data_IF_463040733581
#
_entry.id   IF_463040733581
#
_cell.length_a   1.000
_cell.length_b   1.000
_cell.length_c   1.000
_cell.angle_alpha   90.00
_cell.angle_beta   90.00
_cell.angle_gamma   90.00
#
_symmetry.space_group_name_H-M   'P 1'
#
loop_
_entity.id
_entity.type
_entity.pdbx_description
1 polymer ?
#
# COMPACT_ATOMS: atom_id res chain seq x y z
N UNK A 1 -2.24 -39.16 44.48
CA UNK A 1 -3.41 -38.69 43.43
C UNK A 1 -3.62 -36.91 43.78
N UNK A 2 -3.31 -36.16 42.47
CA UNK A 2 -3.78 -34.96 42.59
C UNK A 2 -5.07 -34.77 42.31
N UNK A 3 -5.84 -34.59 43.49
CA UNK A 3 -7.54 -34.04 43.21
C UNK A 3 -7.31 -32.99 42.07
N UNK A 4 -7.61 -33.38 40.57
CA UNK A 4 -8.11 -32.25 39.83
C UNK A 4 -8.77 -31.18 40.01
N UNK A 5 -10.10 -31.76 40.70
CA UNK A 5 -11.35 -30.84 41.28
C UNK A 5 -10.97 -29.89 41.90
N UNK A 6 -10.39 -29.78 42.82
CA UNK A 6 -9.65 -29.15 44.02
C UNK A 6 -8.24 -28.34 43.25
N UNK A 7 -7.75 -28.40 42.40
CA UNK A 7 -6.92 -27.86 41.53
C UNK A 7 -7.56 -26.22 40.95
N UNK A 8 -8.95 -26.96 39.95
CA UNK A 8 -9.22 -26.32 39.27
C UNK A 8 -10.37 -25.24 40.04
N UNK A 9 -10.84 -25.89 41.06
CA UNK A 9 -11.09 -24.90 42.19
C UNK A 9 -10.47 -23.86 42.72
N UNK A 10 -9.29 -24.05 42.85
CA UNK A 10 -8.51 -23.21 43.14
C UNK A 10 -7.87 -22.33 41.83
N UNK A 11 -7.91 -22.55 40.37
CA UNK A 11 -7.83 -21.81 39.55
C UNK A 11 -8.66 -20.85 39.43
N UNK A 12 -9.99 -21.32 39.47
CA UNK A 12 -11.05 -20.33 39.68
C UNK A 12 -11.47 -19.39 40.03
N UNK A 13 -11.17 -19.79 41.67
CA UNK A 13 -10.89 -18.58 42.78
C UNK A 13 -10.03 -17.45 42.55
N UNK A 14 -8.83 -17.87 42.13
CA UNK A 14 -7.54 -17.20 41.88
C UNK A 14 -7.87 -16.23 40.75
N UNK A 15 -8.65 -16.51 39.23
CA UNK A 15 -9.00 -15.82 38.49
C UNK A 15 -9.96 -14.92 38.79
N UNK A 16 -11.27 -15.45 39.86
CA UNK A 16 -12.35 -14.63 40.43
C UNK A 16 -11.39 -12.76 41.07
N UNK A 17 -10.68 -13.28 41.92
CA UNK A 17 -10.18 -12.43 42.49
C UNK A 17 -9.04 -11.51 41.87
N UNK A 18 -8.19 -11.95 40.74
CA UNK A 18 -7.69 -11.14 39.78
C UNK A 18 -8.44 -10.13 38.99
N UNK A 19 -9.67 -10.78 38.67
CA UNK A 19 -10.86 -9.86 37.97
C UNK A 19 -11.29 -8.64 39.16
N UNK A 20 -11.61 -9.48 39.90
CA UNK A 20 -12.01 -8.04 41.05
C UNK A 20 -11.20 -7.10 41.79
N UNK A 21 -9.45 -7.67 41.49
CA UNK A 21 -8.61 -6.22 41.93
C UNK A 21 -8.64 -5.54 40.96
N UNK A 22 -9.35 -5.41 39.92
CA UNK A 22 -9.14 -4.56 38.46
C UNK A 22 -10.63 -3.72 39.04
N UNK A 23 -11.46 -3.91 39.89
CA UNK A 23 -12.28 -3.35 40.13
C UNK A 23 -11.80 -1.82 41.38
N UNK A 24 -11.43 -0.47 40.83
CA UNK A 24 -11.13 0.28 41.62
C UNK A 24 -12.67 1.36 42.64
N UNK A 25 -13.76 0.95 42.15
CA UNK A 25 -14.54 1.95 42.75
C UNK A 25 -14.71 1.04 44.43
N UNK A 26 -15.28 1.67 45.44
CA UNK A 26 -15.46 1.04 46.68
C UNK A 26 -17.01 -0.06 46.43
N UNK A 27 -16.65 -0.64 47.23
CA UNK A 27 -17.71 -1.70 47.76
C UNK A 27 -18.47 -1.54 49.17
N UNK A 28 -20.11 -1.37 49.13
CA UNK A 28 -20.01 -0.45 50.63
C UNK A 28 -21.51 -1.49 50.69
N UNK A 29 -22.44 -1.13 51.64
CA UNK A 29 -23.42 -1.51 52.18
C UNK A 29 -24.26 -0.55 52.29
N UNK A 30 -25.38 -0.60 52.27
CA UNK A 30 -26.57 0.62 52.29
C UNK A 30 -27.25 0.47 53.84
N UNK A 31 -28.45 1.30 53.59
CA UNK A 31 -29.28 0.93 54.71
C UNK A 31 -30.26 0.30 54.54
N UNK A 32 -30.33 -0.40 53.62
CA UNK A 32 -31.37 -1.48 52.93
C UNK A 32 -30.95 -2.51 53.09
N UNK A 33 -29.90 -2.87 53.50
CA UNK A 33 -29.17 -3.99 53.75
C UNK A 33 -28.63 -4.71 52.28
N UNK A 34 -28.69 -3.83 51.27
CA UNK A 34 -28.25 -4.31 50.31
C UNK A 34 -26.89 -3.99 49.64
N UNK A 35 -25.85 -4.52 48.88
CA UNK A 35 -24.62 -4.57 48.40
C UNK A 35 -24.72 -3.44 47.20
N UNK A 36 -23.79 -2.33 47.67
CA UNK A 36 -23.63 -1.58 46.04
C UNK A 36 -22.19 -0.93 45.86
N UNK A 37 -21.82 -0.73 44.29
CA UNK A 37 -20.72 -0.26 43.68
C UNK A 37 -21.02 0.33 42.38
N UNK A 38 -20.09 1.12 41.90
CA UNK A 38 -20.03 1.57 40.75
C UNK A 38 -19.50 1.05 39.83
N UNK A 39 -19.61 0.53 38.79
CA UNK A 39 -19.25 0.12 37.37
C UNK A 39 -18.77 1.63 36.41
N UNK A 40 -18.36 1.64 35.67
CA UNK A 40 -17.94 2.42 34.44
C UNK A 40 -19.40 2.54 33.39
N UNK A 41 -19.57 3.55 32.96
CA UNK A 41 -20.77 3.68 32.03
C UNK A 41 -20.34 2.97 30.72
N UNK A 42 -18.68 3.19 30.51
CA UNK A 42 -18.44 3.48 28.73
C UNK A 42 -18.34 4.53 28.20
N UNK A 43 -18.79 5.66 28.89
CA UNK A 43 -19.72 6.88 28.14
C UNK A 43 -18.28 8.18 28.96
N UNK A 44 -17.48 7.78 29.80
CA UNK A 44 -16.45 8.32 30.48
C UNK A 44 -17.54 8.61 32.07
N UNK A 45 -18.91 8.45 32.73
CA UNK A 45 -19.53 8.36 33.71
C UNK A 45 -19.47 7.24 34.59
N UNK A 46 -20.79 6.90 35.36
CA UNK A 46 -20.91 5.90 36.60
C UNK A 46 -21.79 5.16 36.66
N UNK A 47 -22.29 3.64 36.20
CA UNK A 47 -23.34 3.35 36.95
C UNK A 47 -23.30 2.64 37.82
N UNK A 48 -24.53 3.11 39.23
CA UNK A 48 -24.59 2.74 40.58
C UNK A 48 -24.87 0.85 40.12
N UNK A 49 -24.57 0.08 40.71
CA UNK A 49 -25.03 -1.16 40.43
C UNK A 49 -25.63 -1.90 42.19
N UNK A 50 -26.53 -2.07 42.45
CA UNK A 50 -27.25 -2.68 43.46
C UNK A 50 -27.14 -4.03 43.65
N UNK A 51 -27.43 -5.07 44.51
CA UNK A 51 -27.60 -6.15 44.44
C UNK A 51 -27.80 -7.12 45.93
N UNK A 52 -28.66 -7.78 46.95
CA UNK A 52 -29.11 -8.07 47.95
C UNK A 52 -28.15 -9.10 48.61
N UNK A 53 -27.04 -9.98 48.14
CA UNK A 53 -26.16 -10.74 48.49
C UNK A 53 -25.04 -10.16 47.55
N UNK A 54 -23.83 -9.85 48.88
CA UNK A 54 -22.52 -9.10 48.31
C UNK A 54 -22.08 -10.47 47.05
N UNK A 55 -22.28 -11.65 47.38
CA UNK A 55 -21.30 -12.39 46.10
C UNK A 55 -22.25 -12.24 44.72
N UNK A 56 -23.54 -12.15 44.84
CA UNK A 56 -24.16 -11.70 43.59
C UNK A 56 -23.45 -10.12 42.68
N UNK A 57 -23.44 -9.33 43.83
CA UNK A 57 -22.62 -8.05 43.08
C UNK A 57 -21.12 -8.43 42.74
N UNK A 58 -20.49 -9.37 43.30
CA UNK A 58 -19.45 -9.58 43.10
C UNK A 58 -19.73 -10.64 41.85
N UNK A 59 -19.95 -11.19 41.19
CA UNK A 59 -20.53 -11.92 40.04
C UNK A 59 -20.90 -11.05 39.14
N UNK A 60 -21.62 -9.69 39.41
CA UNK A 60 -21.67 -8.91 38.18
C UNK A 60 -20.92 -7.90 38.05
N UNK A 61 -19.65 -7.84 38.99
CA UNK A 61 -18.68 -7.11 39.01
C UNK A 61 -17.54 -7.93 37.64
N UNK A 62 -17.39 -8.99 38.26
CA UNK A 62 -16.71 -10.00 37.34
C UNK A 62 -17.26 -10.48 36.00
N UNK A 63 -18.47 -10.20 35.70
CA UNK A 63 -19.38 -10.43 34.53
C UNK A 63 -18.76 -9.39 33.35
N UNK A 64 -19.21 -7.80 34.28
CA UNK A 64 -18.55 -6.84 33.62
C UNK A 64 -17.38 -6.36 33.33
N UNK A 65 -16.26 -7.01 34.04
CA UNK A 65 -14.64 -6.82 33.71
C UNK A 65 -14.36 -8.23 32.51
N UNK A 66 -15.17 -9.33 32.43
CA UNK A 66 -14.99 -10.06 32.04
C UNK A 66 -15.76 -9.70 30.23
N UNK A 67 -16.77 -9.31 30.28
CA UNK A 67 -17.46 -8.20 29.19
C UNK A 67 -16.65 -6.86 28.37
N UNK A 68 -15.95 -7.18 29.45
CA UNK A 68 -14.83 -5.67 28.94
C UNK A 68 -13.52 -6.17 28.35
N UNK A 69 -13.02 -7.29 29.38
CA UNK A 69 -12.00 -7.95 28.65
C UNK A 69 -12.25 -8.40 27.17
N UNK A 70 -13.43 -9.20 26.96
CA UNK A 70 -14.20 -9.50 25.34
C UNK A 70 -14.32 -8.54 24.36
N UNK A 71 -14.51 -7.36 25.36
CA UNK A 71 -14.90 -6.31 24.37
C UNK A 71 -13.71 -5.44 23.87
N UNK A 72 -12.59 -6.01 22.74
CA UNK A 72 -12.18 -5.21 22.18
C UNK A 72 -13.06 -4.02 21.40
N UNK A 73 -11.50 -3.38 21.42
CA UNK A 73 -11.48 -2.03 20.52
C UNK A 73 -11.83 -2.03 19.08
N UNK A 74 -11.98 -1.48 18.01
CA UNK A 74 -11.87 -1.23 16.73
C UNK A 74 -10.46 -1.60 16.48
N UNK A 75 -9.43 -0.62 16.83
CA UNK A 75 -8.07 -0.63 17.08
C UNK A 75 -7.49 -2.31 17.13
N UNK A 76 -7.78 -2.54 18.64
CA UNK A 76 -7.02 -3.61 18.80
C UNK A 76 -7.36 -4.99 18.06
N UNK A 77 -8.82 -4.84 17.50
CA UNK A 77 -9.22 -6.11 16.78
C UNK A 77 -8.23 -5.74 15.07
N UNK A 78 -8.56 -4.39 14.70
CA UNK A 78 -7.55 -4.10 13.71
C UNK A 78 -5.99 -4.41 13.64
N UNK A 79 -5.67 -4.09 15.08
CA UNK A 79 -3.89 -4.38 15.54
C UNK A 79 -3.75 -6.00 15.44
N UNK A 80 -4.48 -6.62 16.22
CA UNK A 80 -4.53 -8.50 16.10
C UNK A 80 -4.33 -9.03 14.61
N UNK A 81 -5.72 -8.38 13.49
CA UNK A 81 -5.71 -9.27 12.44
C UNK A 81 -5.15 -8.80 11.78
N UNK A 82 -3.96 -7.48 11.48
CA UNK A 82 -2.84 -7.24 10.77
C UNK A 82 -1.29 -7.64 11.50
N UNK A 83 -1.62 -8.05 12.27
CA UNK A 83 -0.05 -8.64 12.84
C UNK A 83 -0.21 -9.63 12.73
N UNK A 84 -1.38 -10.55 12.93
CA UNK A 84 -1.71 -11.98 12.84
C UNK A 84 -1.11 -12.31 10.81
N UNK A 85 -1.29 -11.58 10.39
CA UNK A 85 -0.84 -11.72 8.55
C UNK A 85 0.29 -11.57 8.55
N UNK A 86 1.01 -10.71 9.05
CA UNK A 86 2.22 -10.44 9.22
C UNK A 86 2.99 -12.04 9.95
N UNK A 87 2.61 -12.14 11.21
CA UNK A 87 3.44 -13.50 11.84
C UNK A 87 2.81 -14.77 11.00
N UNK A 88 2.21 -14.72 10.62
CA UNK A 88 1.04 -15.70 9.61
C UNK A 88 2.32 -15.81 8.02
N UNK A 89 3.26 -14.53 7.45
CA UNK A 89 4.37 -14.72 6.80
C UNK A 89 2.65 -14.53 5.37
N UNK A 90 1.78 -14.31 5.72
CA UNK A 90 0.64 -13.92 4.87
C UNK A 90 0.84 -12.56 3.89
N UNK A 91 1.04 -11.81 4.83
CA UNK A 91 1.85 -10.18 3.86
C UNK A 91 3.42 -10.04 4.53
N UNK A 92 3.64 -9.37 3.18
CA UNK A 92 5.40 -8.35 3.71
C UNK A 92 4.94 -6.86 4.84
N UNK A 93 6.31 -7.23 5.25
CA UNK A 93 6.36 -6.05 6.73
C UNK A 93 6.11 -4.55 5.75
N UNK A 94 6.14 -4.25 4.37
CA UNK A 94 5.72 -3.05 4.15
C UNK A 94 4.84 -3.43 3.58
N UNK A 95 3.57 -4.31 3.45
CA UNK A 95 2.25 -3.86 3.22
C UNK A 95 1.56 -3.89 4.47
N UNK A 96 1.92 -4.71 5.81
CA UNK A 96 1.66 -4.10 7.47
C UNK A 96 1.54 -3.12 7.30
N UNK A 97 3.14 -2.38 7.09
CA UNK A 97 2.92 -0.98 7.59
C UNK A 97 2.01 -0.40 6.86
N UNK A 98 1.80 -0.40 5.10
CA UNK A 98 0.68 0.75 4.96
C UNK A 98 -0.57 0.71 4.83
N UNK A 99 -1.32 -0.78 5.70
CA UNK A 99 -1.90 -1.26 5.89
C UNK A 99 -2.69 -0.16 7.36
N UNK A 100 -1.54 -0.90 8.02
CA UNK A 100 -1.44 0.22 9.18
C UNK A 100 -1.82 2.27 9.16
N UNK A 101 -0.74 2.62 8.17
CA UNK A 101 -0.76 4.04 8.02
C UNK A 101 -2.32 4.15 7.03
N UNK A 102 -2.86 3.38 6.12
CA UNK A 102 -4.15 3.79 5.98
C UNK A 102 -5.45 3.55 6.85
N UNK A 103 -5.03 2.62 7.97
CA UNK A 103 -6.56 2.86 9.28
C UNK A 103 -5.87 4.17 10.10
N UNK A 104 -4.82 4.13 10.27
CA UNK A 104 -4.42 5.47 11.05
C UNK A 104 -4.83 7.15 10.64
N UNK A 105 -4.77 6.80 9.13
CA UNK A 105 -5.70 8.07 8.84
C UNK A 105 -6.89 8.12 8.68
N UNK A 106 -8.08 6.85 8.62
CA UNK A 106 -9.32 6.89 8.35
C UNK A 106 -10.12 6.15 9.52
N UNK A 107 -9.39 6.16 11.06
CA UNK A 107 -9.94 5.47 11.76
C UNK A 107 -9.35 5.82 13.29
N UNK A 108 -8.07 6.70 13.34
CA UNK A 108 -7.34 7.50 14.72
C UNK A 108 -7.44 9.32 14.21
N UNK A 109 -7.08 9.39 12.98
CA UNK A 109 -6.71 10.72 12.97
C UNK A 109 -8.57 11.61 12.93
N UNK A 110 -9.41 10.66 11.86
CA UNK A 110 -10.20 11.23 12.25
C UNK A 110 -11.13 11.31 12.71
N UNK A 111 -12.31 12.45 12.68
CA UNK A 111 -12.71 13.26 13.81
C UNK A 111 -13.54 12.02 14.63
N UNK A 112 -14.39 11.05 14.14
CA UNK A 112 -15.26 10.11 14.81
C UNK A 112 -14.98 8.77 15.53
N UNK A 113 -12.99 9.01 15.75
CA UNK A 113 -12.45 8.24 16.94
C UNK A 113 -13.13 6.80 17.07
N UNK A 114 -13.78 6.74 15.77
CA UNK A 114 -14.20 5.03 15.62
C UNK A 114 -13.26 3.87 16.38
N UNK A 115 -11.70 4.44 15.61
CA UNK A 115 -10.78 3.55 16.10
C UNK A 115 -10.42 2.60 17.51
N UNK A 116 -11.12 4.44 18.99
CA UNK A 116 -11.47 3.59 19.65
C UNK A 116 -12.84 3.61 20.43
N UNK A 117 -13.87 3.09 19.40
CA UNK A 117 -15.07 2.38 20.16
C UNK A 117 -15.19 0.84 20.39
N UNK A 118 -15.81 0.64 21.28
CA UNK A 118 -16.10 -0.78 21.49
C UNK A 118 -16.46 -1.58 20.23
N UNK A 119 -15.99 -3.07 19.38
CA UNK A 119 -16.16 -3.38 18.50
C UNK A 119 -18.50 -3.81 18.24
N UNK A 120 -18.04 -4.64 19.40
CA UNK A 120 -19.23 -4.99 19.76
C UNK A 120 -20.46 -4.11 20.06
N UNK A 121 -20.54 -3.06 20.27
CA UNK A 121 -21.11 -1.91 20.42
C UNK A 121 -21.65 -1.08 18.75
N UNK A 122 -20.93 -1.60 17.76
CA UNK A 122 -20.96 -1.02 16.94
C UNK A 122 -21.63 -1.73 15.83
N UNK A 123 -22.83 -0.93 15.37
CA UNK A 123 -24.10 -1.89 14.34
C UNK A 123 -23.52 -1.50 12.98
N UNK A 124 -23.84 -2.72 11.89
CA UNK A 124 -23.83 -2.67 10.62
C UNK A 124 -24.28 -1.55 9.61
N UNK A 125 -25.00 -0.71 10.44
CA UNK A 125 -25.40 0.59 10.11
C UNK A 125 -24.68 1.60 11.02
N UNK A 126 -24.41 1.96 11.23
CA UNK A 126 -23.06 2.37 12.01
C UNK A 126 -21.86 2.70 11.05
N UNK A 127 -21.12 1.06 10.69
CA UNK A 127 -20.47 1.03 9.79
C UNK A 127 -20.44 1.34 8.31
N UNK A 128 -21.57 1.64 7.85
CA UNK A 128 -22.05 2.09 6.61
C UNK A 128 -21.87 3.51 6.90
N UNK A 129 -22.25 4.34 7.40
CA UNK A 129 -22.65 5.61 7.80
C UNK A 129 -21.24 6.13 7.84
N UNK A 130 -20.27 5.30 9.12
CA UNK A 130 -18.82 5.58 8.85
C UNK A 130 -18.33 5.94 7.31
N UNK A 131 -18.41 4.44 6.72
CA UNK A 131 -17.37 4.41 5.19
C UNK A 131 -18.82 5.58 4.92
N UNK A 132 -19.43 6.09 4.37
CA UNK A 132 -19.60 7.06 3.14
C UNK A 132 -19.28 8.01 3.83
N UNK A 133 -19.07 8.42 5.30
CA UNK A 133 -18.55 9.63 5.65
C UNK A 133 -17.33 9.86 5.38
N UNK A 134 -16.73 8.88 5.25
CA UNK A 134 -15.10 8.66 4.94
C UNK A 134 -14.93 8.93 3.03
N UNK A 135 -15.92 8.27 2.63
CA UNK A 135 -15.44 8.45 1.28
C UNK A 135 -15.85 10.10 0.77
N UNK A 136 -16.99 10.95 1.43
CA UNK A 136 -17.42 12.13 1.67
C UNK A 136 -16.18 12.88 1.59
N UNK A 137 -15.70 12.87 2.73
CA UNK A 137 -14.52 13.79 3.87
C UNK A 137 -13.53 13.71 3.41
N UNK A 138 -12.92 12.35 2.78
CA UNK A 138 -11.40 12.63 2.29
C UNK A 138 -11.63 12.78 0.60
N UNK A 139 -12.66 12.75 -0.09
CA UNK A 139 -12.70 12.88 -1.33
C UNK A 139 -12.07 11.74 -1.55
N UNK A 140 -12.33 11.01 -1.54
CA UNK A 140 -12.16 9.40 -2.20
C UNK A 140 -11.92 8.97 -3.54
N UNK A 141 -11.32 8.35 -4.16
CA UNK A 141 -11.38 7.83 -5.55
C UNK A 141 -11.98 6.33 -5.82
N UNK A 142 -12.39 5.61 -6.26
CA UNK A 142 -12.70 4.32 -5.99
C UNK A 142 -12.13 3.48 -5.77
N UNK A 143 -10.89 3.51 -6.38
CA UNK A 143 -9.80 2.92 -6.35
C UNK A 143 -9.43 3.08 -3.93
N UNK A 144 -9.16 4.11 -4.17
CA UNK A 144 -9.11 4.53 -2.49
C UNK A 144 -10.54 3.69 -1.74
N UNK A 145 -11.37 4.34 -2.27
CA UNK A 145 -12.29 3.52 -1.12
C UNK A 145 -12.70 2.02 -1.10
N UNK A 146 -12.31 1.44 -2.49
CA UNK A 146 -12.27 -0.08 -2.38
C UNK A 146 -11.27 -0.82 -1.43
N UNK A 147 -10.12 0.28 -1.38
CA UNK A 147 -8.93 -0.33 -0.09
C UNK A 147 -9.34 -0.20 1.32
N UNK A 148 -10.16 0.94 1.28
CA UNK A 148 -10.69 0.88 2.34
C UNK A 148 -11.82 -0.06 3.01
N UNK A 149 -12.60 -0.46 1.76
CA UNK A 149 -13.87 -1.64 2.00
C UNK A 149 -12.80 -2.91 2.33
N UNK A 150 -12.21 -2.73 1.78
CA UNK A 150 -10.50 -4.32 1.59
C UNK A 150 -10.17 -4.32 3.24
N UNK A 151 -9.86 -3.31 3.39
CA UNK A 151 -9.64 -3.50 5.21
C UNK A 151 -10.40 -3.20 6.36
N UNK A 152 -11.58 -2.82 6.02
CA UNK A 152 -12.54 -3.04 6.79
C UNK A 152 -13.20 -4.71 7.11
N UNK A 153 -13.46 -4.99 5.63
CA UNK A 153 -13.87 -6.35 5.75
C UNK A 153 -12.63 -7.01 6.25
N UNK A 154 -11.81 -7.26 5.85
CA UNK A 154 -10.29 -8.29 6.62
C UNK A 154 -10.44 -7.98 7.92
N UNK A 155 -10.27 -7.22 8.83
CA UNK A 155 -10.86 -7.24 10.01
C UNK A 155 -11.86 -7.42 10.89
N UNK A 156 -12.84 -7.10 10.26
CA UNK A 156 -14.49 -7.45 10.60
C UNK A 156 -15.25 -8.52 10.13
N UNK A 157 -14.19 -9.30 9.11
CA UNK A 157 -14.61 -11.02 9.03
C UNK A 157 -13.58 -11.65 10.42
N UNK A 158 -12.34 -11.31 10.59
CA UNK A 158 -11.67 -11.50 11.97
C UNK A 158 -12.65 -11.57 12.90
N UNK A 159 -13.11 -10.39 12.91
CA UNK A 159 -14.23 -10.12 14.39
C UNK A 159 -15.41 -10.99 14.36
N UNK A 160 -15.98 -11.14 13.59
CA UNK A 160 -16.96 -12.01 13.09
C UNK A 160 -16.16 -13.93 13.66
N UNK A 161 -15.62 -14.03 13.03
CA UNK A 161 -14.97 -15.43 13.54
C UNK A 161 -14.78 -15.59 14.95
N UNK A 162 -14.37 -14.11 15.49
CA UNK A 162 -14.01 -14.62 16.91
C UNK A 162 -15.58 -14.25 17.71
N UNK A 163 -16.93 -14.00 17.30
CA UNK A 163 -18.16 -13.69 17.91
C UNK A 163 -18.25 -12.56 18.79
N UNK A 164 -17.60 -11.30 17.97
CA UNK A 164 -17.60 -9.90 18.39
C UNK A 164 -18.25 -9.42 17.72
N UNK A 165 -18.86 -9.96 16.65
CA UNK A 165 -19.91 -9.05 15.60
C UNK A 165 -20.73 -10.38 15.36
N UNK A 166 -22.16 -10.32 14.71
CA UNK A 166 -23.40 -11.04 14.18
C UNK A 166 -23.87 -11.12 13.00
N UNK A 167 -23.55 -10.00 12.79
CA UNK A 167 -24.02 -9.19 11.35
C UNK A 167 -23.11 -9.81 10.33
N UNK A 168 -23.82 -9.58 9.09
CA UNK A 168 -23.07 -10.30 7.42
C UNK A 168 -21.87 -8.91 7.13
N UNK A 169 -20.82 -9.37 7.04
CA UNK A 169 -19.73 -8.10 6.72
C UNK A 169 -19.63 -7.70 5.21
N UNK A 170 -20.11 -8.94 4.57
CA UNK A 170 -20.10 -8.89 3.00
C UNK A 170 -21.60 -7.90 2.73
N UNK A 171 -22.48 -8.12 3.04
CA UNK A 171 -23.82 -7.78 2.70
C UNK A 171 -23.70 -5.90 3.31
N UNK A 172 -23.43 -5.84 4.84
CA UNK A 172 -22.58 -4.48 4.92
C UNK A 172 -22.40 -3.73 3.83
N UNK A 173 -21.47 -4.10 3.23
CA UNK A 173 -20.36 -3.81 2.70
C UNK A 173 -21.10 -3.46 0.87
N UNK A 174 -21.87 -4.63 0.79
CA UNK A 174 -22.47 -4.47 -0.54
C UNK A 174 -23.89 -3.39 -0.58
N UNK A 175 -24.34 -3.10 0.61
CA UNK A 175 -25.63 -2.38 1.38
C UNK A 175 -24.73 -0.89 1.00
N UNK A 176 -23.95 -0.72 1.21
CA UNK A 176 -23.75 1.13 0.92
C UNK A 176 -24.60 1.87 -0.05
N UNK A 177 -24.39 2.96 0.68
CA UNK A 177 -25.50 3.94 -0.49
C UNK A 177 -24.66 4.91 -0.80
N UNK A 178 -23.54 4.39 -2.17
CA UNK A 178 -22.80 4.78 -3.02
C UNK A 178 -22.87 4.85 -4.19
N UNK A 179 -22.73 5.91 -4.92
CA UNK A 179 -22.80 6.11 -6.23
C UNK A 179 -21.56 6.65 -7.12
N UNK A 180 -21.02 6.56 -8.51
CA UNK A 180 -20.12 6.78 -9.46
C UNK A 180 -20.08 8.06 -9.25
N UNK A 181 -21.00 9.19 -8.83
CA UNK A 181 -20.57 10.63 -9.25
C UNK A 181 -20.22 11.01 -8.08
N UNK A 182 -20.11 10.32 -6.77
CA UNK A 182 -19.50 10.45 -5.59
C UNK A 182 -17.49 10.29 -5.04
N UNK A 183 -17.37 9.32 -6.00
CA UNK A 183 -16.00 9.37 -5.98
C UNK A 183 -15.05 10.87 -6.95
N UNK A 184 -14.37 11.02 -6.29
CA UNK A 184 -12.93 11.89 -7.05
C UNK A 184 -12.71 11.48 -8.47
N UNK A 185 -13.12 12.02 -9.39
CA UNK A 185 -12.60 11.99 -10.86
C UNK A 185 -10.93 12.48 -10.56
N UNK A 186 -9.99 11.56 -10.86
CA UNK A 186 -8.63 11.86 -11.27
C UNK A 186 -8.62 12.00 -13.25
N UNK A 187 -8.20 12.86 -13.37
CA UNK A 187 -7.98 13.15 -14.99
C UNK A 187 -6.36 13.34 -15.18
N UNK A 188 -5.38 12.95 -15.74
CA UNK A 188 -4.38 12.57 -16.01
C UNK A 188 -3.85 12.95 -17.73
N UNK A 189 -3.23 14.47 -17.57
CA UNK A 189 -2.48 14.56 -19.05
C UNK A 189 -1.71 13.74 -19.84
N UNK A 190 -1.51 13.06 -20.58
CA UNK A 190 -0.91 12.55 -21.20
C UNK A 190 0.86 12.81 -20.70
N UNK A 191 1.00 14.29 -20.72
CA UNK A 191 2.83 14.82 -20.06
C UNK A 191 3.14 14.68 -18.85
N UNK A 192 1.57 14.11 -18.01
CA UNK A 192 2.13 13.56 -17.20
C UNK A 192 2.64 12.13 -16.73
N UNK A 193 1.74 11.54 -17.66
CA UNK A 193 1.77 9.97 -17.72
C UNK A 193 2.98 9.52 -18.37
N UNK A 194 3.94 9.99 -19.04
CA UNK A 194 4.84 9.15 -20.35
C UNK A 194 5.58 10.50 -20.74
N UNK A 195 7.26 10.04 -20.41
CA UNK A 195 7.66 10.93 -21.80
C UNK A 195 7.60 10.99 -22.94
N UNK A 196 7.43 12.10 -23.90
CA UNK A 196 6.80 11.94 -25.11
C UNK A 196 8.20 12.00 -25.98
N UNK A 197 8.24 11.98 -27.28
CA UNK A 197 9.45 11.54 -27.81
C UNK A 197 10.74 12.68 -27.86
N UNK A 198 10.28 13.73 -28.07
CA UNK A 198 11.22 14.80 -27.65
C UNK A 198 11.93 15.09 -26.11
N UNK A 199 11.08 15.26 -24.99
CA UNK A 199 11.24 14.77 -23.60
C UNK A 199 12.23 13.03 -23.52
N UNK A 200 12.14 12.01 -24.11
CA UNK A 200 12.73 10.92 -24.06
C UNK A 200 14.20 11.00 -24.66
N UNK A 201 14.60 12.16 -25.33
CA UNK A 201 15.85 12.38 -26.53
C UNK A 201 16.21 12.85 -25.83
N UNK A 202 16.11 13.85 -24.89
CA UNK A 202 16.54 15.26 -24.44
C UNK A 202 16.95 14.44 -22.96
N UNK A 203 16.60 13.63 -22.38
CA UNK A 203 17.01 12.70 -21.04
C UNK A 203 17.79 11.96 -21.19
N UNK A 204 17.80 10.89 -22.37
CA UNK A 204 18.74 9.99 -22.95
C UNK A 204 20.01 10.60 -23.21
N UNK A 205 19.70 11.71 -23.98
CA UNK A 205 20.94 12.15 -24.42
C UNK A 205 21.78 13.08 -23.31
N UNK A 206 20.89 13.94 -22.25
CA UNK A 206 21.73 14.18 -21.55
C UNK A 206 22.72 13.32 -19.99
N UNK A 207 21.73 11.93 -20.09
CA UNK A 207 22.19 10.81 -19.28
C UNK A 207 23.57 10.24 -20.07
N UNK A 208 23.45 10.23 -20.74
CA UNK A 208 25.21 9.76 -21.98
C UNK A 208 26.19 10.43 -22.05
N UNK A 209 25.59 11.98 -22.07
CA UNK A 209 26.70 13.02 -21.93
C UNK A 209 27.26 13.20 -20.73
N UNK A 210 26.51 13.24 -19.71
CA UNK A 210 26.94 12.96 -18.04
C UNK A 210 26.72 11.93 -17.50
N UNK A 211 27.12 10.71 -17.95
CA UNK A 211 27.59 9.44 -17.15
C UNK A 211 27.99 9.40 -15.90
N UNK A 212 27.39 9.07 -14.97
CA UNK A 212 27.65 8.89 -13.17
C UNK A 212 26.61 7.50 -13.22
N UNK A 213 26.86 7.27 -11.75
CA UNK A 213 26.53 5.87 -11.29
C UNK A 213 24.65 6.09 -10.99
N UNK A 214 24.14 7.49 -10.98
CA UNK A 214 23.21 7.82 -10.69
C UNK A 214 22.68 7.58 -11.83
N UNK A 215 23.06 8.67 -13.19
CA UNK A 215 22.50 8.49 -14.32
C UNK A 215 22.75 7.33 -15.19
N UNK A 216 23.59 6.19 -14.70
CA UNK A 216 23.68 5.19 -14.88
C UNK A 216 22.49 4.47 -14.89
N UNK A 217 21.66 4.52 -13.75
CA UNK A 217 20.64 3.85 -13.38
C UNK A 217 19.85 4.36 -13.64
N UNK A 218 19.04 5.51 -14.41
CA UNK A 218 18.12 6.42 -14.61
C UNK A 218 18.54 5.98 -16.32
N UNK A 219 19.47 5.68 -17.09
CA UNK A 219 19.20 5.17 -18.14
C UNK A 219 18.91 3.87 -18.45
N UNK A 220 19.41 2.85 -17.25
CA UNK A 220 18.74 1.55 -17.59
C UNK A 220 17.56 1.76 -17.24
N UNK A 221 16.89 2.17 -16.76
CA UNK A 221 15.54 2.30 -16.52
C UNK A 221 14.77 2.82 -17.61
N UNK A 222 15.27 3.26 -18.38
CA UNK A 222 14.76 4.00 -19.78
C UNK A 222 15.03 2.98 -20.97
N UNK A 223 15.88 2.57 -20.93
CA UNK A 223 16.61 0.80 -21.79
C UNK A 223 15.61 -0.31 -21.40
N UNK A 224 15.55 -0.18 -20.53
CA UNK A 224 14.70 -1.65 -20.06
C UNK A 224 13.69 -1.77 -19.28
N UNK A 225 13.21 -0.73 -18.89
CA UNK A 225 11.80 -0.55 -18.30
C UNK A 225 11.79 -0.79 -16.51
N UNK A 226 13.14 -1.24 -15.91
CA UNK A 226 13.03 -2.05 -15.01
C UNK A 226 12.26 -1.22 -13.95
N UNK A 227 12.32 -2.32 -13.11
CA UNK A 227 11.73 -1.23 -11.51
C UNK A 227 13.00 -0.59 -10.89
N UNK A 228 12.91 0.35 -10.73
CA UNK A 228 13.92 1.55 -9.44
C UNK A 228 14.64 0.55 -8.96
N UNK A 229 13.53 -0.22 -7.88
CA UNK A 229 13.78 -1.14 -6.61
C UNK A 229 14.50 -2.17 -7.01
N UNK A 230 14.60 -2.68 -8.52
CA UNK A 230 15.07 -3.94 -9.26
C UNK A 230 16.38 -3.83 -9.62
N UNK A 231 16.73 -1.84 -9.95
CA UNK A 231 18.10 -1.81 -10.23
C UNK A 231 19.10 -1.63 -9.52
N UNK A 232 18.72 -0.73 -8.37
CA UNK A 232 19.11 -0.90 -7.07
C UNK A 232 19.68 -1.86 -6.48
N UNK A 233 19.14 -3.08 -6.61
CA UNK A 233 19.57 -4.29 -5.81
C UNK A 233 20.61 -5.44 -6.98
N UNK A 234 20.79 -4.97 -8.25
CA UNK A 234 21.48 -5.73 -9.41
C UNK A 234 22.68 -5.29 -9.16
N UNK A 235 22.99 -7.00 -8.34
CA UNK A 235 24.71 -7.81 -8.72
C UNK A 235 24.97 -7.97 -9.86
N UNK A 236 26.49 -8.11 -9.57
CA UNK A 236 27.51 -8.90 -10.52
C UNK A 236 27.09 -9.74 -11.67
N UNK A 237 26.82 -11.01 -10.92
CA UNK A 237 26.27 -12.27 -11.02
C UNK A 237 24.82 -12.12 -11.98
N UNK A 238 23.88 -10.95 -11.70
CA UNK A 238 23.02 -10.99 -12.52
C UNK A 238 23.01 -10.17 -14.05
N UNK A 239 24.18 -9.64 -14.45
CA UNK A 239 24.41 -9.77 -15.85
C UNK A 239 25.23 -9.93 -16.45
N UNK A 240 25.04 -10.89 -17.48
CA UNK A 240 25.71 -11.46 -18.82
C UNK A 240 25.35 -10.99 -19.94
N UNK A 241 26.16 -11.84 -20.86
CA UNK A 241 25.96 -11.23 -22.07
C UNK A 241 24.48 -11.21 -22.90
N UNK A 242 24.15 -10.21 -23.29
CA UNK A 242 23.28 -9.59 -23.89
C UNK A 242 21.79 -9.86 -23.18
N UNK A 243 21.92 -10.05 -21.72
CA UNK A 243 20.36 -10.37 -20.63
C UNK A 243 21.00 -9.83 -19.38
N UNK A 244 19.70 -8.96 -18.50
CA UNK A 244 20.42 -9.12 -17.37
C UNK A 244 19.12 -9.95 -16.31
N UNK A 245 19.12 -10.78 -15.43
CA UNK A 245 18.77 -11.46 -14.84
C UNK A 245 17.99 -10.79 -13.27
N UNK A 246 16.46 -10.45 -13.42
CA UNK A 246 15.92 -9.73 -12.71
C UNK A 246 15.79 -11.25 -11.18
N UNK A 247 16.24 -10.97 -10.25
CA UNK A 247 16.37 -11.32 -9.09
C UNK A 247 15.38 -11.04 -7.83
N UNK A 248 16.39 -9.82 -7.60
CA UNK A 248 15.76 -8.96 -6.36
C UNK A 248 15.06 -7.51 -6.39
N UNK A 249 14.76 -7.09 -5.34
CA UNK A 249 14.30 -6.24 -5.27
C UNK A 249 14.13 -5.35 -4.08
N UNK A 250 14.17 -3.78 -3.99
CA UNK A 250 14.41 -3.04 -2.62
C UNK A 250 13.35 -3.32 -2.54
N UNK A 251 13.04 -3.03 -0.55
CA UNK A 251 11.99 -3.05 -0.15
C UNK A 251 12.08 -1.90 1.03
N UNK A 252 10.83 -0.75 1.02
CA UNK A 252 11.59 -0.26 2.64
C UNK A 252 10.14 -0.26 3.62
N UNK A 253 10.36 -0.42 4.88
CA UNK A 253 9.45 -0.79 6.15
C UNK A 253 9.58 -0.14 7.34
N UNK A 254 8.94 0.32 7.95
CA UNK A 254 9.26 0.76 9.57
C UNK A 254 10.02 -0.68 10.73
N UNK A 255 10.81 -0.32 10.87
CA UNK A 255 11.17 -2.24 12.00
C UNK A 255 10.30 -1.78 13.29
N UNK A 256 10.74 -2.68 14.05
CA UNK A 256 9.95 -2.59 15.32
C UNK A 256 10.05 -0.99 16.47
N UNK A 257 11.58 -0.73 15.66
CA UNK A 257 11.40 0.40 16.55
C UNK A 257 10.93 2.14 16.05
N UNK A 258 10.05 1.85 15.00
CA UNK A 258 9.84 2.49 13.76
C UNK A 258 10.58 3.63 13.00
N UNK A 259 11.79 2.98 12.98
CA UNK A 259 12.70 3.51 11.89
C UNK A 259 12.69 2.50 10.60
N UNK A 260 13.12 3.36 9.50
CA UNK A 260 12.57 2.65 7.82
C UNK A 260 13.77 2.28 7.87
N UNK A 261 13.71 0.98 7.69
CA UNK A 261 14.74 0.06 6.99
C UNK A 261 14.48 0.02 5.70
N UNK A 262 15.87 -0.10 5.15
CA UNK A 262 15.72 -0.94 3.52
C UNK A 262 16.55 -1.88 3.57
N UNK A 263 15.81 -3.17 2.68
CA UNK A 263 16.22 -4.15 2.82
C UNK A 263 16.06 -4.98 1.04
N UNK A 264 17.17 -5.88 0.48
CA UNK A 264 16.96 -6.70 -0.77
C UNK A 264 15.61 -7.60 -0.12
N UNK A 265 14.89 -7.96 -1.01
CA UNK A 265 13.96 -9.33 -0.82
C UNK A 265 15.31 -10.66 -2.28
N UNK A 266 15.20 -11.11 -2.35
CA UNK A 266 15.51 -12.24 -2.82
C UNK A 266 14.63 -12.77 -4.21
N UNK A 267 13.32 -12.68 -3.78
CA UNK A 267 12.20 -13.06 -4.70
C UNK A 267 11.44 -11.59 -4.92
N UNK A 268 10.80 -11.55 -5.90
CA UNK A 268 9.59 -11.04 -6.60
C UNK A 268 8.51 -11.01 -5.67
N UNK A 269 7.58 -10.23 -5.49
CA UNK A 269 5.92 -10.47 -5.30
C UNK A 269 5.11 -11.63 -5.89
N UNK A 270 6.05 -11.89 -7.28
CA UNK A 270 4.64 -12.71 -8.11
C UNK A 270 6.30 -13.61 -8.69
N UNK A 271 6.19 -14.84 -9.20
CA UNK A 271 6.68 -15.65 -10.41
C UNK A 271 7.07 -14.58 -11.93
N UNK A 272 6.46 -13.98 -11.98
CA UNK A 272 6.78 -13.03 -13.02
C UNK A 272 7.71 -12.20 -13.40
N UNK A 273 8.06 -11.89 -11.93
CA UNK A 273 9.20 -10.40 -11.53
C UNK A 273 10.41 -11.19 -11.22
N UNK A 274 10.44 -12.41 -11.54
CA UNK A 274 11.88 -13.39 -11.90
C UNK A 274 11.94 -13.45 -13.29
N UNK A 275 12.54 -12.86 -13.92
CA UNK A 275 12.74 -12.53 -15.66
C UNK A 275 14.18 -12.51 -16.25
N UNK A 276 13.93 -12.83 -17.60
CA UNK A 276 15.64 -12.18 -17.72
C UNK A 276 15.07 -11.39 -19.12
N UNK A 277 15.92 -10.26 -19.02
CA UNK A 277 15.73 -8.89 -19.83
C UNK A 277 16.79 -8.65 -20.76
N UNK A 278 16.39 -8.54 -21.91
CA UNK A 278 16.74 -9.21 -23.08
C UNK A 278 17.78 -7.44 -23.71
N UNK A 279 18.87 -7.45 -23.75
CA UNK A 279 19.20 -6.52 -24.24
C UNK A 279 19.77 -6.31 -25.31
N UNK A 280 19.45 -5.58 -26.14
CA UNK A 280 19.99 -5.53 -27.91
C UNK A 280 21.91 -5.41 -28.10
N UNK A 281 21.99 -5.96 -28.86
CA UNK A 281 23.53 -5.78 -29.13
C UNK A 281 24.10 -4.21 -29.48
N UNK A 282 23.34 -3.37 -30.42
CA UNK A 282 23.24 -2.05 -30.19
C UNK A 282 23.32 -1.16 -29.27
N UNK A 283 22.95 -1.63 -27.98
CA UNK A 283 22.79 -1.32 -26.54
C UNK A 283 23.85 -1.53 -25.55
N UNK A 284 24.69 -3.36 -26.29
CA UNK A 284 25.22 -3.75 -25.73
C UNK A 284 26.59 -2.87 -24.62
N UNK A 285 26.95 -1.58 -25.16
CA UNK A 285 27.98 -1.00 -24.11
C UNK A 285 27.12 -0.96 -22.71
N UNK A 286 26.11 -0.75 -22.57
CA UNK A 286 25.01 -0.68 -21.03
C UNK A 286 25.65 -1.60 -20.19
N UNK A 287 25.98 -3.24 -20.69
CA UNK A 287 26.73 -3.96 -20.26
C UNK A 287 27.86 -4.05 -19.35
N UNK A 288 28.45 -3.43 -20.93
CA UNK A 288 29.68 -2.94 -20.61
C UNK A 288 30.15 -2.25 -19.24
N UNK A 289 29.55 -0.82 -19.17
CA UNK A 289 29.09 0.06 -17.94
C UNK A 289 29.01 -0.49 -16.74
N UNK A 290 28.02 -1.17 -16.52
CA UNK A 290 27.46 -1.92 -15.43
C UNK A 290 28.78 -2.86 -14.84
N UNK A 291 29.32 -3.81 -15.47
CA UNK A 291 30.42 -4.88 -15.24
C UNK A 291 31.73 -3.53 -14.71
N UNK A 292 31.89 -2.51 -15.36
CA UNK A 292 32.75 -1.45 -14.59
C UNK A 292 32.47 -1.05 -13.29
N UNK A 293 31.06 -0.61 -13.57
CA UNK A 293 31.00 0.36 -12.04
C UNK A 293 31.01 -0.76 -10.65
N UNK A 294 31.55 -0.67 -10.07
CA UNK A 294 32.12 -0.84 -8.72
C UNK A 294 32.39 -2.78 -8.58
N UNK A 295 33.46 -2.97 -9.49
CA UNK A 295 33.63 -4.45 -10.37
C UNK A 295 34.32 -5.74 -9.19
N UNK A 296 34.55 -5.03 -8.46
CA UNK A 296 35.22 -6.00 -7.34
C UNK A 296 34.16 -5.87 -5.70
N UNK A 297 32.85 -5.12 -5.58
CA UNK A 297 31.84 -5.04 -5.00
C UNK A 297 30.66 -6.38 -5.17
N UNK A 298 29.90 -6.43 -4.50
CA UNK A 298 28.57 -7.40 -4.58
C UNK A 298 27.22 -6.72 -5.35
N UNK A 299 27.08 -5.75 -5.10
CA UNK A 299 26.32 -4.73 -5.82
C UNK A 299 26.84 -3.72 -7.06
N UNK A 300 25.83 -3.34 -8.19
CA UNK A 300 26.48 -2.70 -8.76
C UNK A 300 26.37 -1.42 -8.89
N UNK A 301 25.12 -0.85 -8.31
CA UNK A 301 25.06 0.37 -8.12
C UNK A 301 25.22 0.91 -6.16
N UNK A 302 26.10 1.55 -6.07
CA UNK A 302 26.53 2.27 -5.04
C UNK A 302 27.01 3.62 -4.87
N UNK A 303 26.59 3.83 -3.80
CA UNK A 303 27.00 5.46 -3.40
C UNK A 303 28.53 6.04 -3.40
N UNK A 304 29.09 6.71 -4.42
CA UNK A 304 30.35 7.43 -4.65
C UNK A 304 30.92 7.83 -3.18
N UNK A 305 30.15 8.57 -2.11
CA UNK A 305 30.38 8.81 -1.07
C UNK A 305 30.95 8.64 0.26
N UNK A 306 29.87 7.05 -0.14
CA UNK A 306 30.50 5.95 1.52
C UNK A 306 30.16 5.04 1.02
N UNK A 307 30.59 4.39 -0.43
CA UNK A 307 30.52 3.08 -0.70
C UNK A 307 29.13 2.36 -0.88
N UNK A 308 28.58 2.53 0.24
CA UNK A 308 27.26 1.76 0.59
C UNK A 308 26.10 1.47 -0.84
N UNK A 309 25.51 0.53 -1.04
CA UNK A 309 24.57 0.42 -1.94
C UNK A 309 23.58 1.44 -1.81
N UNK A 310 23.66 1.97 -3.41
CA UNK A 310 22.41 2.92 -3.58
C UNK A 310 21.18 2.61 -3.38
N UNK A 311 20.74 3.45 -2.74
CA UNK A 311 18.90 3.46 -2.23
C UNK A 311 18.12 3.83 -3.53
N UNK A 312 16.62 3.30 -3.48
CA UNK A 312 16.17 3.64 -4.60
C UNK A 312 15.60 5.63 -4.68
N UNK A 313 15.31 5.44 -3.16
CA UNK A 313 15.19 6.86 -3.10
C UNK A 313 16.26 8.10 -3.62
N UNK A 314 17.25 7.44 -3.91
CA UNK A 314 18.80 8.76 -4.25
C UNK A 314 18.81 8.63 -5.92
N UNK A 315 17.99 7.24 -6.35
CA UNK A 315 18.26 7.41 -8.12
C UNK A 315 16.46 8.11 -8.10
N UNK A 316 15.75 8.20 -7.41
CA UNK A 316 14.14 9.46 -7.13
C UNK A 316 14.56 10.34 -7.22
N UNK A 317 15.55 10.93 -6.35
CA UNK A 317 15.75 12.69 -5.96
C UNK A 317 16.50 12.58 -7.70
N UNK A 318 17.54 12.11 -7.88
CA UNK A 318 18.24 12.47 -8.97
C UNK A 318 17.18 12.65 -10.48
N UNK A 319 16.59 12.03 -10.75
CA UNK A 319 15.58 11.77 -11.52
C UNK A 319 14.81 13.31 -11.33
N UNK A 320 14.17 13.67 -10.12
CA UNK A 320 13.20 14.85 -10.04
C UNK A 320 14.03 16.45 -9.99
N UNK A 321 15.03 15.98 -9.67
CA UNK A 321 16.13 17.06 -10.28
C UNK A 321 16.88 17.22 -11.58
N UNK A 322 16.87 15.95 -12.41
CA UNK A 322 17.11 15.82 -13.98
C UNK A 322 15.61 16.40 -14.56
N UNK A 323 14.89 16.16 -14.37
CA UNK A 323 13.32 16.65 -15.10
C UNK A 323 13.16 18.17 -14.68
N UNK A 324 13.55 18.91 -13.34
CA UNK A 324 13.18 20.23 -13.68
C UNK A 324 14.35 20.62 -14.27
N UNK A 325 15.86 20.52 -13.96
CA UNK A 325 17.05 21.01 -14.93
C UNK A 325 16.52 20.91 -16.46
N UNK A 326 15.60 19.72 -16.87
CA UNK A 326 15.63 19.89 -18.11
C UNK A 326 14.35 20.05 -18.70
N UNK A 327 13.66 21.22 -17.64
CA UNK A 327 12.32 21.55 -18.01
C UNK A 327 11.36 20.86 -18.11
N UNK A 328 11.26 19.42 -17.59
CA UNK A 328 10.61 18.41 -17.92
C UNK A 328 9.58 18.18 -16.93
N UNK A 329 8.02 18.13 -17.20
CA UNK A 329 7.39 18.08 -15.97
C UNK A 329 7.77 16.91 -15.06
N UNK A 330 7.84 16.88 -13.64
CA UNK A 330 8.17 16.13 -12.55
C UNK A 330 7.34 14.82 -13.06
N UNK A 331 8.35 13.51 -13.32
CA UNK A 331 7.61 12.57 -13.43
C UNK A 331 8.21 11.36 -12.10
N UNK A 332 7.42 10.57 -11.68
CA UNK A 332 7.92 9.41 -11.18
C UNK A 332 8.66 8.34 -11.88
N UNK A 333 9.76 7.45 -11.44
CA UNK A 333 10.24 5.94 -11.90
C UNK A 333 9.55 5.11 -12.59
N UNK A 334 8.14 4.95 -12.36
CA UNK A 334 6.80 4.33 -12.67
C UNK A 334 6.68 4.90 -13.73
N UNK A 335 6.66 6.02 -14.57
CA UNK A 335 6.28 6.76 -15.55
C UNK A 335 7.32 6.95 -16.71
N UNK A 336 8.81 6.47 -16.01
CA UNK A 336 9.69 5.99 -16.87
C UNK A 336 9.46 4.85 -17.44
N UNK A 337 8.66 4.05 -16.79
CA UNK A 337 8.82 2.34 -17.12
C UNK A 337 7.42 2.24 -17.50
N UNK A 338 6.38 2.98 -17.15
CA UNK A 338 5.54 3.20 -18.43
C UNK A 338 5.64 3.99 -19.87
N UNK A 339 6.58 4.97 -20.31
CA UNK A 339 7.12 4.95 -21.67
C UNK A 339 7.77 4.05 -22.05
N UNK A 340 8.86 2.97 -21.15
CA UNK A 340 8.87 2.21 -21.96
C UNK A 340 8.28 1.17 -22.41
N UNK A 341 6.99 0.65 -21.58
CA UNK A 341 5.98 -0.04 -22.33
C UNK A 341 4.95 0.31 -23.44
N UNK A 342 5.11 1.66 -23.46
CA UNK A 342 4.49 2.57 -24.60
C UNK A 342 5.26 2.51 -25.91
N UNK A 343 6.72 2.17 -25.69
CA UNK A 343 7.74 2.30 -26.81
C UNK A 343 7.28 0.94 -27.23
N UNK A 344 7.30 -0.17 -26.40
CA UNK A 344 7.02 -1.40 -27.38
C UNK A 344 5.90 -1.74 -27.84
N UNK A 345 4.79 -0.82 -27.36
CA UNK A 345 3.60 -0.87 -28.04
C UNK A 345 3.51 -0.19 -29.23
N UNK A 346 4.18 1.08 -29.24
CA UNK A 346 4.05 1.76 -30.78
C UNK A 346 4.72 1.26 -31.91
N UNK A 347 5.61 0.07 -31.09
CA UNK A 347 6.34 -0.69 -32.02
C UNK A 347 5.86 -1.85 -32.28
N UNK A 348 4.55 -2.68 -32.24
CA UNK A 348 4.29 -3.82 -32.38
C UNK A 348 5.22 -4.83 -31.71
N UNK A 349 5.65 -4.27 -30.61
CA UNK A 349 6.46 -5.62 -29.90
C UNK A 349 5.56 -6.62 -29.85
N UNK A 350 5.82 -8.10 -29.49
CA UNK A 350 5.20 -9.17 -29.58
C UNK A 350 4.48 -8.92 -27.82
N UNK A 351 3.38 -9.28 -27.37
CA UNK A 351 2.50 -9.35 -26.52
C UNK A 351 3.49 -10.17 -25.27
N UNK A 352 3.81 -11.43 -25.48
CA UNK A 352 4.70 -11.84 -24.76
C UNK A 352 6.16 -11.56 -24.43
N UNK A 353 6.73 -10.84 -25.23
CA UNK A 353 7.59 -10.32 -25.22
C UNK A 353 7.59 -9.23 -23.76
N UNK A 354 6.38 -8.19 -24.29
CA UNK A 354 5.97 -7.05 -23.74
C UNK A 354 6.32 -7.59 -22.03
N UNK A 355 5.42 -8.49 -21.68
CA UNK A 355 4.58 -8.89 -20.62
C UNK A 355 6.17 -9.94 -19.96
N UNK A 356 7.27 -10.03 -20.69
CA UNK A 356 8.63 -10.76 -20.05
C UNK A 356 9.26 -9.59 -19.82
N UNK A 357 9.72 -8.60 -20.36
CA UNK A 357 10.49 -7.63 -20.61
C UNK A 357 10.12 -6.39 -19.16
N UNK A 358 8.66 -6.37 -19.53
CA UNK A 358 7.77 -5.46 -18.11
C UNK A 358 7.07 -6.79 -16.90
N UNK A 359 7.81 -7.69 -16.57
CA UNK A 359 7.63 -8.48 -15.77
C UNK A 359 6.28 -8.35 -15.42
N UNK A 360 4.80 -8.69 -15.89
CA UNK A 360 3.41 -8.07 -15.69
C UNK A 360 2.90 -9.64 -15.63
N UNK A 361 1.89 -9.83 -15.09
CA UNK A 361 1.09 -11.31 -14.90
C UNK A 361 0.05 -11.19 -16.02
N UNK A 362 -0.47 -10.01 -16.12
CA UNK A 362 -1.73 -9.43 -16.89
C UNK A 362 -1.66 -8.65 -17.86
N UNK A 363 -2.14 -9.32 -19.28
CA UNK A 363 -2.23 -7.93 -20.08
C UNK A 363 -2.85 -7.10 -20.81
N UNK A 364 -4.16 -7.13 -19.44
CA UNK A 364 -5.11 -5.77 -19.17
C UNK A 364 -4.59 -4.82 -18.56
N UNK A 365 -3.50 -5.18 -17.87
CA UNK A 365 -2.90 -4.25 -17.04
C UNK A 365 -1.73 -3.14 -17.87
N UNK A 366 -1.53 -3.70 -19.52
CA UNK A 366 -0.48 -3.08 -19.89
C UNK A 366 -1.15 -2.21 -21.08
N UNK A 367 -2.20 -2.91 -21.07
CA UNK A 367 -3.08 -2.32 -23.01
C UNK A 367 -3.87 -0.78 -22.01
N UNK A 368 -4.68 -0.93 -20.51
CA UNK A 368 -5.39 -0.07 -20.14
C UNK A 368 -4.64 1.46 -19.18
N UNK A 369 -3.38 0.82 -18.81
CA UNK A 369 -2.63 1.91 -18.59
C UNK A 369 -1.51 1.82 -18.92
N UNK A 370 -1.20 1.32 -19.79
CA UNK A 370 0.49 2.12 -20.81
C UNK A 370 0.11 2.85 -21.91
N UNK A 371 -0.78 2.23 -22.61
CA UNK A 371 -1.08 2.83 -24.15
C UNK A 371 -1.55 4.12 -24.14
N UNK A 372 -0.50 5.18 -24.26
CA UNK A 372 -0.63 6.95 -24.02
C UNK A 372 -0.15 6.89 -25.28
N UNK A 373 -0.64 8.41 -25.39
CA UNK A 373 -0.37 9.33 -27.33
C UNK A 373 1.35 10.08 -26.72
N UNK A 374 2.53 9.39 -27.67
CA UNK A 374 3.87 10.24 -27.02
C UNK A 374 4.30 11.13 -28.14
N UNK A 375 3.33 11.11 -28.95
CA UNK A 375 3.91 12.05 -30.03
C UNK A 375 3.28 13.67 -29.65
N UNK A 376 4.66 14.23 -29.63
CA UNK A 376 4.59 15.79 -29.19
C UNK A 376 3.45 16.42 -29.56
N UNK A 377 2.42 17.29 -29.56
CA UNK A 377 1.23 18.48 -30.09
C UNK A 377 1.65 18.66 -31.41
N UNK A 378 2.97 18.86 -31.93
CA UNK A 378 3.82 19.35 -33.71
C UNK A 378 3.61 18.26 -33.99
N UNK A 379 4.26 16.60 -33.50
CA UNK A 379 3.69 15.49 -34.83
C UNK A 379 2.48 15.01 -34.52
N UNK A 380 1.63 15.28 -34.14
CA UNK A 380 0.30 14.85 -33.85
C UNK A 380 -0.62 15.91 -35.16
N UNK A 381 -0.12 17.19 -34.82
CA UNK A 381 -0.60 18.04 -36.08
C UNK A 381 -0.09 17.38 -37.46
N UNK A 382 1.45 16.99 -37.57
CA UNK A 382 1.70 16.66 -38.84
C UNK A 382 1.41 15.60 -39.44
N UNK A 383 1.00 14.57 -38.49
CA UNK A 383 0.13 13.33 -38.92
C UNK A 383 -1.68 13.52 -39.21
N UNK A 384 -2.04 14.46 -39.36
CA UNK A 384 -3.36 14.90 -38.89
C UNK A 384 -3.46 15.69 -40.26
N UNK A 385 -2.64 16.53 -40.55
CA UNK A 385 -1.99 17.18 -41.61
C UNK A 385 -1.97 16.01 -42.75
N UNK A 386 -1.67 14.65 -42.45
CA UNK A 386 -0.91 13.96 -43.85
C UNK A 386 -2.65 13.23 -43.72
N UNK A 387 -3.24 13.10 -43.46
CA UNK A 387 -4.62 12.64 -43.64
C UNK A 387 -5.64 12.61 -44.87
N UNK A 388 -5.71 12.66 -45.62
CA UNK A 388 -6.35 13.15 -47.10
C UNK A 388 -7.53 13.90 -46.70
N UNK A 389 -8.30 12.80 -46.29
CA UNK A 389 -9.61 13.26 -45.43
C UNK A 389 -9.54 15.00 -44.82
N UNK A 390 -8.91 14.81 -43.76
CA UNK A 390 -9.10 16.64 -43.01
C UNK A 390 -8.23 17.39 -44.08
N UNK A 391 -7.38 17.17 -44.91
CA UNK A 391 -6.60 18.36 -45.86
C UNK A 391 -7.93 18.85 -46.75
N UNK A 392 -8.71 17.84 -47.10
CA UNK A 392 -9.60 18.39 -47.91
C UNK A 392 -10.67 19.33 -47.70
N UNK A 393 -11.00 19.10 -45.91
CA UNK A 393 -11.31 20.25 -44.83
C UNK A 393 -10.84 21.53 -45.17
N UNK A 394 -9.72 21.56 -45.50
CA UNK A 394 -8.52 22.85 -45.00
C UNK A 394 -8.74 23.68 -46.35
N UNK A 395 -9.15 23.38 -47.59
CA UNK A 395 -9.43 24.23 -48.72
C UNK A 395 -10.27 25.19 -48.10
N UNK A 396 -10.21 26.14 -47.70
CA UNK A 396 -10.85 27.24 -47.56
C UNK A 396 -11.52 27.55 -48.87
N UNK A 397 -12.88 27.53 -48.95
CA UNK A 397 -13.79 28.27 -49.79
C UNK A 397 -13.42 29.31 -50.63
N UNK A 398 -12.37 29.50 -51.67
CA UNK A 398 -12.12 31.26 -51.87
C UNK A 398 -12.71 31.17 -52.93
N UNK A 399 -13.71 31.56 -52.48
CA UNK A 399 -15.34 32.19 -53.22
C UNK A 399 -16.32 33.05 -52.34
N UNK A 400 -16.12 34.31 -52.16
CA UNK A 400 -17.14 35.17 -51.61
C UNK A 400 -16.23 36.96 -52.20
#
# INVERSE_FOLDING_TARGET
MIDVSSVLTKIEKMKRQEILNKHTYKIWQGKDGSWKTHLPDGKGGRKLVSKRKREKLEETIIAYYKEEAENPTVKEVFDEWNDRRLELKKISPSTHLRTVQFFERHFIRDKEKMANQKIKAISAMEWQEFLEKQLARYDLTAKAFSSLKGIVRGFLKRAKKRELIHFSVDEMLEDLDVSEREFKRVIHEDYEEVYDEDETEKMVTYLKDNLDVHNMAILLMFATGMRIGEIVALKHEDVEDGYIKVRRTETRYKDATGHYVTTIKDYPKTKAGVRNIVIPDETGWIETKLKLLNPFGEYIFIQPKNGERMKAQAVRRRLQQLCTKLKIYQKSPHKVRKTYGTILMDANADDNLLLQQMGHVDRNVSERHYHRNRKSIEQKRKILEKIPDLRAIANETKEA
#
